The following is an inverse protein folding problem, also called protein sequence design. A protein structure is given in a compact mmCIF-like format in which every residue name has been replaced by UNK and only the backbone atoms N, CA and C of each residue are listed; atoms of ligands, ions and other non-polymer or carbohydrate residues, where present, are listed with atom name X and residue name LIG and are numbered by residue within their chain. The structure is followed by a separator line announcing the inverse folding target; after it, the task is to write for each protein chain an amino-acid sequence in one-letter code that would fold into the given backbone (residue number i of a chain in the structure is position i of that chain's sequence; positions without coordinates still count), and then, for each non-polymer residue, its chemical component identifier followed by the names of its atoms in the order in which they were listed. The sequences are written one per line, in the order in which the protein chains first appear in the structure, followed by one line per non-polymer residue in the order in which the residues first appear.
data_IF_399781442462
#
_entry.id   IF_399781442462
#
_cell.length_a   1.000
_cell.length_b   1.000
_cell.length_c   1.000
_cell.angle_alpha   90.00
_cell.angle_beta   90.00
_cell.angle_gamma   90.00
#
_symmetry.space_group_name_H-M   'P 1'
#
loop_
_entity.id
_entity.type
_entity.pdbx_description
1 polymer ?
#
# COMPACT_ATOMS: atom_id res chain seq x y z
N UNK A 1 -2.80 17.76 19.10
CA UNK A 1 -2.43 18.17 17.52
C UNK A 1 -2.56 17.55 16.61
N UNK A 2 -3.73 17.54 15.71
CA UNK A 2 -4.16 17.01 14.34
C UNK A 2 -3.12 16.77 13.40
N UNK A 3 -2.54 16.08 12.88
CA UNK A 3 -1.99 15.72 11.80
C UNK A 3 -2.74 15.31 10.26
N UNK A 4 -2.26 15.58 9.12
CA UNK A 4 -2.83 15.73 7.97
C UNK A 4 -2.16 14.89 7.18
N UNK A 5 -1.12 14.13 7.89
CA UNK A 5 -0.12 13.44 6.96
C UNK A 5 -0.21 12.01 6.93
N UNK A 6 -1.34 11.24 7.07
CA UNK A 6 -1.29 10.07 6.56
C UNK A 6 -2.04 9.59 5.36
N UNK A 7 -1.69 8.28 4.77
CA UNK A 7 -2.49 7.65 3.30
C UNK A 7 -3.53 7.01 4.11
N UNK A 8 -4.14 6.58 3.27
CA UNK A 8 -5.18 5.60 3.62
C UNK A 8 -4.91 4.69 2.07
N UNK A 9 -4.85 3.29 2.63
CA UNK A 9 -3.97 2.20 2.21
C UNK A 9 -5.25 1.34 2.13
N UNK A 10 -5.58 0.61 1.04
CA UNK A 10 -6.61 -0.36 0.70
C UNK A 10 -6.11 -1.28 -0.32
N UNK A 11 -6.72 -2.29 0.32
CA UNK A 11 -5.32 -3.85 -0.12
C UNK A 11 -6.97 -4.33 -0.45
N UNK A 12 -7.16 -5.08 -2.08
CA UNK A 12 -8.45 -5.73 -2.08
C UNK A 12 -7.84 -7.31 -2.94
N UNK A 13 -8.26 -8.31 -2.65
CA UNK A 13 -8.07 -9.56 -3.71
C UNK A 13 -9.49 -9.32 -3.79
N UNK A 14 -9.17 -10.75 -4.94
CA UNK A 14 -11.02 -11.11 -5.69
C UNK A 14 -12.01 -11.00 -4.74
N UNK A 15 -11.70 -11.90 -3.23
CA UNK A 15 -12.67 -12.38 -2.67
C UNK A 15 -13.20 -11.69 -1.48
N UNK A 16 -12.25 -10.42 -1.23
CA UNK A 16 -12.48 -9.54 0.35
C UNK A 16 -11.29 -8.61 0.25
N UNK A 17 -11.72 -8.11 0.87
CA UNK A 17 -11.13 -6.44 1.16
C UNK A 17 -9.55 -7.06 2.31
N UNK A 18 -8.22 -6.51 2.01
CA UNK A 18 -7.70 -7.29 3.33
C UNK A 18 -7.21 -6.55 4.39
N UNK A 19 -7.20 -5.50 4.11
CA UNK A 19 -7.04 -4.03 5.16
C UNK A 19 -7.81 -2.60 4.06
N UNK A 20 -7.94 -1.68 5.24
CA UNK A 20 -8.92 -0.52 4.12
C UNK A 20 -8.72 0.40 5.76
N UNK A 21 -7.66 1.37 5.53
CA UNK A 21 -7.26 2.35 6.89
C UNK A 21 -6.46 3.40 6.80
N UNK A 22 -6.32 4.05 7.46
CA UNK A 22 -5.15 4.91 7.73
C UNK A 22 -3.25 4.42 7.90
N UNK A 23 -2.72 4.67 7.34
CA UNK A 23 -1.26 4.74 7.08
C UNK A 23 -0.36 5.11 7.47
N UNK A 24 1.08 5.22 7.58
CA UNK A 24 1.85 6.11 8.39
C UNK A 24 3.11 5.97 6.70
N UNK A 25 3.22 4.78 6.15
CA UNK A 25 3.76 4.82 5.06
C UNK A 25 3.58 3.55 4.89
N UNK A 26 3.99 3.00 3.45
CA UNK A 26 3.54 1.69 2.63
C UNK A 26 4.69 1.14 1.73
N UNK A 27 5.48 0.40 2.26
CA UNK A 27 6.50 -0.11 1.32
C UNK A 27 5.60 -1.53 0.23
N UNK A 28 5.95 -1.16 -1.06
CA UNK A 28 5.50 -2.14 -1.98
C UNK A 28 6.67 -3.23 -3.05
N UNK A 29 6.07 -4.52 -2.96
CA UNK A 29 7.78 -4.83 -3.73
C UNK A 29 6.97 -5.22 -5.80
N UNK A 30 7.21 -3.95 -6.10
CA UNK A 30 7.21 -3.19 -7.46
C UNK A 30 8.03 -4.09 -8.14
N UNK A 31 7.71 -4.22 -9.45
CA UNK A 31 8.36 -5.46 -10.48
C UNK A 31 9.59 -4.31 -10.51
N UNK A 32 9.96 -3.02 -10.58
CA UNK A 32 11.01 -2.54 -10.70
C UNK A 32 12.09 -2.37 -9.24
N UNK A 33 11.50 -3.06 -8.40
CA UNK A 33 12.51 -3.19 -6.95
C UNK A 33 11.34 -2.38 -6.28
N UNK A 34 11.38 -2.62 -5.02
CA UNK A 34 10.53 -2.09 -3.90
C UNK A 34 10.83 -1.04 -3.54
N UNK A 35 9.80 -0.46 -3.31
CA UNK A 35 9.12 1.25 -3.41
C UNK A 35 8.25 1.78 -2.19
N UNK A 36 8.86 2.89 -1.77
CA UNK A 36 7.34 3.44 -0.48
C UNK A 36 7.18 4.77 -0.44
N UNK A 37 5.36 4.14 -0.20
CA UNK A 37 4.87 5.84 -0.47
C UNK A 37 4.37 6.44 0.85
N UNK A 38 4.82 7.70 0.96
CA UNK A 38 5.03 8.53 1.87
C UNK A 38 3.88 9.72 1.69
N UNK A 39 3.40 10.41 2.77
CA UNK A 39 2.20 11.42 2.10
C UNK A 39 3.15 12.88 1.38
N UNK A 40 2.19 13.07 0.46
CA UNK A 40 2.50 13.81 -0.57
C UNK A 40 2.89 13.11 -1.55
N UNK A 41 2.83 11.78 -1.98
CA UNK A 41 4.01 11.27 -2.95
C UNK A 41 3.18 11.43 -4.33
N UNK A 42 3.95 11.42 -5.41
CA UNK A 42 3.92 11.76 -6.68
C UNK A 42 2.57 10.55 -7.51
N UNK A 43 1.76 11.04 -7.94
CA UNK A 43 0.90 9.27 -8.68
C UNK A 43 1.87 8.47 -9.35
N UNK A 44 1.37 7.45 -9.26
CA UNK A 44 2.00 6.40 -9.76
C UNK A 44 1.04 5.53 -10.04
N UNK A 45 1.60 4.00 -11.34
CA UNK A 45 1.05 3.23 -11.17
C UNK A 45 1.73 2.28 -11.15
N UNK A 46 1.88 1.22 -10.22
CA UNK A 46 2.74 -0.02 -10.54
C UNK A 46 2.79 -1.71 -10.44
N UNK A 47 3.09 -2.15 -10.91
CA UNK A 47 2.90 -4.02 -11.05
C UNK A 47 3.40 -3.91 -9.79
N UNK A 48 3.16 -5.12 -9.06
CA UNK A 48 3.96 -5.77 -8.01
C UNK A 48 4.17 -7.52 -8.12
N UNK A 49 5.15 -7.52 -7.63
CA UNK A 49 5.41 -8.98 -7.69
C UNK A 49 5.58 -9.65 -6.50
N UNK A 50 5.59 -11.14 -7.06
CA UNK A 50 5.69 -11.59 -5.28
C UNK A 50 6.29 -11.39 -4.38
N UNK A 51 5.86 -11.13 -3.09
CA UNK A 51 6.55 -10.42 -1.82
C UNK A 51 5.96 -10.14 -0.86
N UNK A 52 6.18 -9.13 0.10
CA UNK A 52 5.02 -7.97 1.15
C UNK A 52 4.84 -6.90 0.83
N UNK A 53 3.65 -6.86 1.16
CA UNK A 53 3.02 -4.84 0.93
C UNK A 53 3.26 -4.72 2.86
N UNK A 54 4.23 -3.72 2.88
CA UNK A 54 4.34 -3.32 4.32
C UNK A 54 3.86 -2.25 5.20
N UNK A 55 3.33 -2.00 6.05
CA UNK A 55 2.54 -0.55 5.95
C UNK A 55 2.54 -0.44 7.77
N UNK A 56 2.75 0.66 8.07
CA UNK A 56 2.58 0.90 9.33
C UNK A 56 1.69 2.03 9.98
N UNK A 57 0.77 1.40 11.00
CA UNK A 57 -0.49 1.58 11.24
C UNK A 57 0.05 1.70 12.99
N UNK A 58 -0.35 3.44 13.24
CA UNK A 58 -0.66 3.27 14.63
C UNK A 58 0.90 3.19 15.24
N UNK A 59 2.22 3.08 14.69
CA UNK A 59 3.35 2.72 14.82
C UNK A 59 3.89 1.33 15.15
N UNK A 60 2.97 0.49 14.41
CA UNK A 60 3.11 -0.91 14.25
C UNK A 60 3.38 -1.16 13.08
N UNK A 61 4.12 -1.81 12.52
CA UNK A 61 4.57 -2.36 11.11
C UNK A 61 3.80 -3.32 10.60
N UNK A 62 3.21 -3.90 9.93
CA UNK A 62 2.24 -5.19 9.72
C UNK A 62 2.60 -5.43 7.87
N UNK A 63 2.27 -6.69 7.95
CA UNK A 63 2.70 -7.08 6.21
C UNK A 63 1.53 -8.17 5.77
N UNK A 64 1.31 -7.72 4.41
CA UNK A 64 0.41 -8.61 3.82
C UNK A 64 1.08 -9.34 2.76
N UNK A 65 1.45 -10.73 2.51
CA UNK A 65 1.92 -11.61 1.77
C UNK A 65 1.20 -11.57 0.35
N UNK A 66 1.70 -11.12 -0.85
CA UNK A 66 1.17 -11.08 -2.03
C UNK A 66 1.89 -12.16 -3.23
N UNK A 67 1.35 -12.57 -4.00
CA UNK A 67 1.57 -13.31 -5.00
C UNK A 67 1.78 -12.28 -6.47
N UNK A 68 1.25 -11.63 -6.87
CA UNK A 68 0.83 -10.64 -7.39
C UNK A 68 0.06 -9.64 -7.22
N UNK A 69 -0.16 -8.52 -8.15
CA UNK A 69 -0.81 -7.36 -8.16
C UNK A 69 -0.80 -6.13 -8.98
N UNK A 70 -1.40 -4.99 -8.42
CA UNK A 70 -0.85 -3.93 -9.23
C UNK A 70 -1.82 -2.93 -7.85
N UNK A 71 -0.97 -1.94 -7.73
CA UNK A 71 -1.08 -0.64 -6.96
C UNK A 71 -1.24 0.57 -8.12
N UNK A 72 -1.92 1.47 -7.60
CA UNK A 72 -2.44 2.86 -8.04
C UNK A 72 -2.09 4.10 -6.70
N UNK A 73 -1.47 5.09 -6.88
CA UNK A 73 -1.07 5.73 -5.81
C UNK A 73 -1.67 6.82 -6.05
N UNK A 74 -2.57 7.84 -5.78
CA UNK A 74 -3.21 9.11 -6.04
C UNK A 74 -3.96 9.82 -4.90
N UNK A 75 -3.74 11.02 -4.53
CA UNK A 75 -3.96 12.07 -3.73
C UNK A 75 -3.90 11.20 -2.21
N UNK A 76 -3.22 10.53 -1.56
CA UNK A 76 -2.55 10.40 -0.79
C UNK A 76 -3.33 8.57 -0.48
N UNK A 77 -3.65 7.85 -1.37
CA UNK A 77 -4.75 6.93 -1.41
C UNK A 77 -3.92 6.25 -2.02
N UNK A 78 -3.40 5.14 -1.93
CA UNK A 78 -3.16 3.85 -2.16
C UNK A 78 -3.70 2.73 -2.05
N UNK A 79 -4.26 2.40 -3.39
CA UNK A 79 -5.21 1.42 -3.80
C UNK A 79 -4.68 -0.18 -4.56
N UNK A 80 -4.22 -1.12 -3.93
CA UNK A 80 -3.74 -2.22 -4.36
C UNK A 80 -4.91 -3.33 -4.44
N UNK A 81 -4.65 -3.96 -5.35
CA UNK A 81 -5.47 -5.23 -5.98
C UNK A 81 -4.56 -6.09 -6.23
N UNK A 82 -5.02 -7.27 -5.39
CA UNK A 82 -3.76 -8.41 -4.77
C UNK A 82 -4.09 -9.93 -5.29
N UNK A 83 -3.34 -10.77 -5.52
CA UNK A 83 -3.26 -12.02 -5.18
C UNK A 83 -3.03 -12.36 -4.43
N UNK A 84 -3.65 -13.37 -3.53
CA UNK A 84 -2.61 -13.91 -2.11
C UNK A 84 -1.86 -15.21 -2.41
#
# INVERSE_FOLDING_TARGET
MEHHEDLHLIVVSPESTLFDGKVEIVTLPGELGSFSVLYDHAPLISTLIKGEIKYTEDELEKSIGISSGFVEVRDNIVSACVEI
#
